data_IF_476319177946
#
_entry.id   IF_476319177946
#
_cell.length_a   1.000
_cell.length_b   1.000
_cell.length_c   1.000
_cell.angle_alpha   90.00
_cell.angle_beta   90.00
_cell.angle_gamma   90.00
#
_symmetry.space_group_name_H-M   'P 1'
#
loop_
_entity.id
_entity.type
_entity.pdbx_description
1 polymer ?
#
# COMPACT_ATOMS: atom_id res chain seq x y z
N UNK A 1 -2.67 6.17 -11.79
CA UNK A 1 -1.42 5.03 -11.43
C UNK A 1 -2.03 3.63 -11.02
N UNK A 2 -1.20 2.29 -11.93
CA UNK A 2 -1.74 1.01 -11.39
C UNK A 2 -1.09 0.69 -10.07
N UNK A 3 -2.00 0.31 -9.44
CA UNK A 3 -1.10 -0.34 -7.97
C UNK A 3 -1.71 -1.28 -7.49
N UNK A 4 -1.59 -2.33 -6.87
CA UNK A 4 -1.55 -3.95 -6.31
C UNK A 4 -1.73 -3.71 -4.72
N UNK A 5 -2.79 -4.18 -4.04
CA UNK A 5 -3.24 -3.99 -2.91
C UNK A 5 -2.84 -5.23 -2.62
N UNK A 6 -1.93 -5.39 -1.58
CA UNK A 6 -1.78 -6.81 -0.13
C UNK A 6 -2.72 -6.41 0.92
N UNK A 7 -2.91 -7.78 1.31
CA UNK A 7 -3.71 -7.93 3.00
C UNK A 7 -2.01 -8.27 3.81
N UNK A 8 -1.76 -8.05 4.75
CA UNK A 8 -0.37 -8.67 5.35
C UNK A 8 -1.31 -9.29 7.01
N UNK A 9 -1.01 -9.41 8.02
CA UNK A 9 -1.40 -10.15 8.88
C UNK A 9 -2.00 -9.13 9.66
N UNK A 10 -3.32 -9.47 10.42
CA UNK A 10 -4.00 -8.50 11.28
C UNK A 10 -4.91 -7.90 10.24
N UNK A 11 -4.57 -6.47 10.60
CA UNK A 11 -5.17 -5.34 10.04
C UNK A 11 -4.45 -4.25 8.70
N UNK A 12 -3.23 -5.04 8.51
CA UNK A 12 -2.14 -4.48 7.83
C UNK A 12 -2.60 -4.43 6.54
N UNK A 13 -2.59 -3.21 5.67
CA UNK A 13 -2.65 -3.43 4.15
C UNK A 13 -1.30 -2.71 3.23
N UNK A 14 -1.11 -2.87 2.64
CA UNK A 14 0.49 -2.65 1.75
C UNK A 14 -0.44 -2.32 0.39
N UNK A 15 -0.06 -1.49 -0.52
CA UNK A 15 -0.16 -1.04 -1.63
C UNK A 15 1.68 -0.60 -2.05
N UNK A 16 1.28 -1.46 -4.23
CA UNK A 16 2.67 -1.02 -4.63
C UNK A 16 2.37 -1.07 -6.09
N UNK A 17 3.33 -0.49 -6.88
CA UNK A 17 2.89 -0.58 -8.47
C UNK A 17 3.42 -1.93 -8.59
N UNK A 18 4.37 -2.75 -7.68
CA UNK A 18 4.99 -4.28 -8.03
C UNK A 18 3.64 -4.99 -7.97
N UNK A 19 3.61 -5.96 -9.10
CA UNK A 19 2.84 -6.99 -9.21
C UNK A 19 2.77 -8.08 -8.15
N UNK A 20 3.99 -8.33 -7.71
CA UNK A 20 4.71 -9.77 -6.82
C UNK A 20 4.45 -8.87 -5.88
N UNK A 21 4.29 -8.13 -5.25
CA UNK A 21 4.29 -7.43 -4.28
C UNK A 21 5.85 -7.57 -3.11
N UNK A 22 6.78 -8.08 -3.99
CA UNK A 22 8.45 -8.68 -4.08
C UNK A 22 8.62 -7.15 -3.05
N UNK A 23 8.59 -5.89 -3.21
CA UNK A 23 9.28 -4.71 -2.56
C UNK A 23 8.49 -4.20 -1.06
N UNK A 24 7.33 -5.02 -0.45
CA UNK A 24 6.77 -4.91 0.68
C UNK A 24 7.70 -5.22 1.89
N UNK A 25 7.21 -4.78 3.02
CA UNK A 25 8.05 -4.77 3.79
C UNK A 25 7.70 -6.07 4.45
N UNK A 26 8.82 -7.14 4.97
CA UNK A 26 9.27 -8.33 5.46
C UNK A 26 8.26 -8.59 6.25
N UNK A 27 8.57 -7.59 7.57
CA UNK A 27 8.04 -7.76 9.01
C UNK A 27 6.14 -7.97 8.79
N UNK A 28 5.53 -7.39 7.88
CA UNK A 28 4.58 -7.69 7.65
C UNK A 28 3.73 -8.58 6.66
N UNK A 29 4.54 -9.78 6.29
CA UNK A 29 4.81 -11.03 5.82
C UNK A 29 4.03 -11.83 6.71
N UNK A 30 3.18 -12.85 5.90
CA UNK A 30 3.14 -13.42 4.56
C UNK A 30 1.39 -11.93 3.86
N UNK A 31 2.26 -11.87 2.75
CA UNK A 31 0.97 -10.61 1.48
C UNK A 31 0.40 -11.42 0.71
N UNK A 32 -1.03 -11.38 0.71
CA UNK A 32 -1.98 -11.77 -0.15
C UNK A 32 -2.39 -10.55 -0.80
N UNK A 33 -1.99 -10.68 -2.58
CA UNK A 33 -3.03 -10.13 -3.35
C UNK A 33 -4.52 -10.04 -3.08
N UNK A 34 -5.31 -8.77 -3.16
CA UNK A 34 -6.40 -9.10 -3.42
C UNK A 34 -6.93 -8.34 -4.00
N UNK A 35 -6.91 -6.98 -4.22
CA UNK A 35 -7.11 -6.23 -5.63
C UNK A 35 -6.00 -5.12 -6.35
N UNK A 36 -6.65 -4.73 -7.06
CA UNK A 36 -5.79 -3.95 -8.54
C UNK A 36 -6.58 -2.50 -8.42
N UNK A 37 -6.15 -1.48 -8.57
CA UNK A 37 -6.72 -0.17 -8.63
C UNK A 37 -6.02 0.52 -9.43
N UNK A 38 -6.46 1.11 -10.41
CA UNK A 38 -6.05 2.66 -10.92
C UNK A 38 -6.11 4.20 -9.95
N UNK A 39 -5.31 4.53 -9.23
CA UNK A 39 -5.08 5.63 -8.48
C UNK A 39 -5.21 7.59 -9.54
N UNK A 40 -6.22 8.03 -9.34
CA UNK A 40 -5.97 9.51 -9.89
C UNK A 40 -6.34 10.26 -9.15
N UNK A 41 -5.73 11.16 -9.00
CA UNK A 41 -5.33 12.62 -8.35
C UNK A 41 -6.24 12.97 -7.94
N UNK A 42 -7.33 13.39 -6.89
CA UNK A 42 -8.29 13.93 -6.87
C UNK A 42 -9.94 13.12 -6.97
N UNK A 43 -9.42 11.69 -7.35
CA UNK A 43 -10.81 10.87 -7.41
C UNK A 43 -10.81 9.97 -6.04
N UNK A 44 -11.78 9.68 -5.04
CA UNK A 44 -11.57 9.52 -3.74
C UNK A 44 -11.65 7.85 -3.91
N UNK A 45 -10.89 6.64 -3.34
CA UNK A 45 -10.71 5.44 -3.51
C UNK A 45 -11.21 4.88 -2.31
N UNK A 46 -12.58 4.13 -2.17
CA UNK A 46 -13.24 3.53 -0.67
C UNK A 46 -12.28 3.04 -0.29
N UNK A 47 -11.64 2.85 1.15
CA UNK A 47 -10.36 2.58 2.11
C UNK A 47 -9.06 2.71 1.93
N UNK A 48 -8.98 3.74 1.06
CA UNK A 48 -7.58 4.04 0.48
C UNK A 48 -7.41 5.69 1.23
N UNK A 49 -6.83 6.52 1.48
CA UNK A 49 -6.36 8.15 1.56
C UNK A 49 -5.08 8.23 -0.14
N UNK A 50 -6.09 8.34 -0.91
CA UNK A 50 -5.48 8.38 -2.64
C UNK A 50 -4.15 9.76 -2.48
N UNK A 51 -4.11 10.70 -2.39
CA UNK A 51 -2.94 11.59 -2.05
C UNK A 51 -1.94 10.97 -1.12
N UNK A 52 -1.87 10.25 -0.02
CA UNK A 52 -1.10 9.79 1.08
C UNK A 52 -0.46 8.62 0.48
N UNK A 53 -1.46 8.18 -0.42
CA UNK A 53 -0.61 6.83 -1.28
C UNK A 53 -0.03 6.89 -2.48
N UNK A 54 -0.26 7.72 -3.38
CA UNK A 54 0.16 8.44 -4.05
C UNK A 54 2.18 8.97 -3.76
N UNK A 55 2.00 9.71 -2.99
CA UNK A 55 3.30 10.40 -2.14
C UNK A 55 4.27 9.35 -2.01
N UNK A 56 3.55 8.29 -1.09
CA UNK A 56 4.35 7.35 -0.42
C UNK A 56 4.94 6.36 -1.71
N UNK A 57 4.08 6.22 -2.63
CA UNK A 57 4.43 4.88 -3.66
C UNK A 57 5.58 6.29 -4.48
N UNK A 58 5.47 7.53 -4.10
CA UNK A 58 6.51 8.15 -4.88
C UNK A 58 8.26 8.10 -4.33
N UNK A 59 8.07 8.48 -3.22
CA UNK A 59 9.03 8.73 -2.34
C UNK A 59 9.82 7.57 -1.50
N UNK A 60 8.93 6.26 -1.95
CA UNK A 60 8.89 4.81 -0.50
C UNK A 60 8.65 3.68 -1.75
N UNK A 61 8.01 3.81 -3.10
CA UNK A 61 7.84 2.92 -3.77
C UNK A 61 6.64 1.62 -3.08
N UNK A 62 6.53 2.38 -2.02
CA UNK A 62 5.24 1.64 -1.23
C UNK A 62 4.36 2.78 -0.23
N UNK A 63 2.98 1.97 -0.39
CA UNK A 63 2.24 2.62 1.01
C UNK A 63 1.90 1.22 2.07
N UNK A 64 2.02 1.42 3.60
CA UNK A 64 1.16 0.82 4.07
C UNK A 64 0.64 1.19 5.68
N UNK A 65 -0.25 0.65 5.91
CA UNK A 65 -1.48 1.16 6.68
C UNK A 65 -1.38 -0.25 7.66
N UNK A 66 -2.01 0.26 8.77
CA UNK A 66 -2.46 -0.70 9.78
C UNK A 66 -4.00 -0.07 10.56
N UNK A 67 -4.83 -0.79 10.24
CA UNK A 67 -5.97 -0.69 10.82
C UNK A 67 -6.44 1.18 10.06
N UNK A 68 -6.25 1.48 8.89
CA UNK A 68 -6.27 2.27 8.26
C UNK A 68 -5.38 3.86 8.87
N UNK A 69 -4.41 3.28 9.91
CA UNK A 69 -3.39 4.10 10.18
C UNK A 69 -2.01 4.16 9.20
N UNK A 70 -1.39 5.07 8.76
CA UNK A 70 -0.67 5.37 7.73
C UNK A 70 0.66 5.20 8.34
N UNK A 71 1.41 3.75 8.15
CA UNK A 71 2.49 3.30 8.93
C UNK A 71 3.80 3.27 8.14
N UNK A 72 3.62 3.57 7.16
CA UNK A 72 4.57 3.41 5.96
C UNK A 72 6.04 3.89 6.12
N UNK A 73 6.87 4.66 7.22
CA UNK A 73 7.38 5.63 6.89
C UNK A 73 8.38 4.31 8.31
N UNK A 74 7.37 3.81 9.62
CA UNK A 74 8.11 2.94 10.52
C UNK A 74 8.40 1.41 9.95
N UNK A 75 7.77 0.85 8.96
CA UNK A 75 6.92 0.25 7.94
C UNK A 75 8.57 -0.38 7.38
N UNK A 76 9.36 0.66 6.59
CA UNK A 76 10.66 0.21 5.84
C UNK A 76 11.92 0.69 6.59
N UNK A 77 12.99 -0.22 6.22
CA UNK A 77 13.86 -0.30 7.33
C UNK A 77 15.08 0.51 6.83
#
# INVERSE_FOLDING_TARGET
MQVYLFRGPGRVFGCTTESSGANLPSKYAPWTAFKTVDLQKGEPTPGLVVDDCLRDLETFGVHVTDAHDRITEDAIP
#
